data_IF_013256035455
#
_entry.id   IF_013256035455
#
_cell.length_a   1.000
_cell.length_b   1.000
_cell.length_c   1.000
_cell.angle_alpha   90.00
_cell.angle_beta   90.00
_cell.angle_gamma   90.00
#
_symmetry.space_group_name_H-M   'P 1'
#
loop_
_entity.id
_entity.type
_entity.pdbx_description
1 polymer ?
#
# COMPACT_ATOMS: atom_id res chain seq x y z
N UNK A 1 6.45 -24.44 -45.01
CA UNK A 1 5.36 -24.45 -44.21
C UNK A 1 5.70 -24.60 -42.52
N UNK A 2 6.03 -22.88 -42.18
CA UNK A 2 5.97 -22.50 -40.86
C UNK A 2 4.61 -22.76 -39.76
N UNK A 3 4.58 -23.15 -38.53
CA UNK A 3 3.65 -23.54 -37.85
C UNK A 3 2.78 -22.33 -37.14
N UNK A 4 1.31 -22.44 -37.27
CA UNK A 4 0.29 -21.36 -36.85
C UNK A 4 1.37 -21.77 -35.03
N UNK A 5 1.61 -20.51 -34.84
CA UNK A 5 1.98 -20.13 -33.10
C UNK A 5 0.37 -19.76 -32.35
N UNK A 6 0.22 -20.57 -31.56
CA UNK A 6 -0.87 -20.69 -30.71
C UNK A 6 -1.43 -19.06 -30.96
N UNK A 7 -3.09 -19.29 -30.98
CA UNK A 7 -4.16 -17.93 -30.63
C UNK A 7 -3.58 -17.94 -29.02
N UNK A 8 -3.30 -17.11 -28.41
CA UNK A 8 -3.09 -16.47 -27.07
C UNK A 8 -4.62 -15.84 -26.95
N UNK A 9 -5.68 -16.66 -26.21
CA UNK A 9 -6.98 -15.81 -25.44
C UNK A 9 -6.86 -14.18 -25.01
N UNK A 10 -6.99 -13.81 -26.06
CA UNK A 10 -7.05 -12.28 -25.16
C UNK A 10 -7.52 -12.22 -23.91
N UNK A 11 -6.08 -12.14 -22.69
CA UNK A 11 -5.91 -11.71 -21.69
C UNK A 11 -7.16 -10.56 -21.34
N UNK A 12 -8.26 -11.22 -20.48
CA UNK A 12 -9.37 -9.91 -20.08
C UNK A 12 -9.12 -8.67 -19.68
N UNK A 13 -9.00 -7.66 -19.81
CA UNK A 13 -8.59 -6.51 -19.17
C UNK A 13 -9.01 -5.59 -19.23
N UNK A 14 -9.33 -5.35 -17.72
CA UNK A 14 -10.83 -4.36 -17.31
C UNK A 14 -9.63 -3.05 -16.95
N UNK A 15 -10.28 -2.14 -17.54
CA UNK A 15 -10.10 -0.32 -17.32
C UNK A 15 -9.56 -0.19 -15.46
N UNK A 16 -8.98 0.38 -14.91
CA UNK A 16 -9.02 1.72 -14.07
C UNK A 16 -9.10 2.46 -14.21
N UNK A 17 -10.21 3.51 -13.25
CA UNK A 17 -10.62 5.13 -14.04
C UNK A 17 -9.02 5.73 -14.02
N UNK A 18 -8.66 6.85 -14.78
CA UNK A 18 -7.25 7.09 -15.08
C UNK A 18 -7.68 8.71 -15.39
N UNK A 19 -6.09 9.87 -15.25
CA UNK A 19 -6.86 10.80 -15.73
C UNK A 19 -6.29 10.71 -17.26
N UNK A 20 -7.34 11.74 -18.02
CA UNK A 20 -7.76 11.63 -19.63
C UNK A 20 -6.34 11.67 -20.22
N UNK A 21 -5.49 12.39 -19.93
CA UNK A 21 -4.20 12.73 -20.63
C UNK A 21 -3.14 11.66 -20.24
N UNK A 22 -3.34 10.52 -19.36
CA UNK A 22 -2.28 9.22 -18.88
C UNK A 22 -1.69 8.37 -20.01
N UNK A 23 -0.80 8.83 -20.78
CA UNK A 23 -0.26 8.41 -21.73
C UNK A 23 -0.51 6.40 -21.75
N UNK A 24 -0.02 5.73 -20.48
CA UNK A 24 -1.02 4.29 -20.10
C UNK A 24 -1.78 4.54 -19.60
N UNK A 25 -2.68 3.46 -19.54
CA UNK A 25 -3.86 3.33 -18.94
C UNK A 25 -3.81 2.31 -17.99
N UNK A 26 -3.94 2.43 -16.42
CA UNK A 26 -3.44 1.30 -15.87
C UNK A 26 -4.80 0.78 -15.74
N UNK A 27 -4.84 -0.61 -15.32
CA UNK A 27 -5.47 -2.11 -15.63
C UNK A 27 -5.73 -3.22 -14.94
N UNK A 28 -6.29 -3.52 -14.91
CA UNK A 28 -6.46 -5.15 -13.99
C UNK A 28 -6.35 -6.32 -15.24
N UNK A 29 -5.45 -7.25 -15.46
CA UNK A 29 -5.15 -8.58 -16.48
C UNK A 29 -5.24 -9.69 -15.64
N UNK A 30 -6.53 -10.28 -16.32
CA UNK A 30 -6.58 -11.43 -15.66
C UNK A 30 -5.97 -12.41 -16.53
N UNK A 31 -5.14 -13.62 -16.70
CA UNK A 31 -4.72 -14.50 -17.01
C UNK A 31 -4.03 -16.02 -16.86
N UNK A 32 -4.31 -17.05 -16.98
CA UNK A 32 -3.80 -18.52 -16.52
C UNK A 32 -3.93 -18.16 -14.74
N UNK A 33 -5.20 -17.59 -14.89
CA UNK A 33 -5.59 -17.99 -12.71
C UNK A 33 -4.49 -17.02 -12.20
N UNK A 34 -3.92 -15.81 -13.14
CA UNK A 34 -2.82 -14.40 -12.35
C UNK A 34 -3.72 -13.15 -12.55
N UNK A 35 -3.77 -12.61 -11.42
CA UNK A 35 -4.79 -11.35 -11.55
C UNK A 35 -3.32 -10.23 -11.79
N UNK A 36 -3.29 -9.60 -12.60
CA UNK A 36 -2.11 -8.27 -12.77
C UNK A 36 -2.42 -7.39 -12.80
N UNK A 37 -1.98 -5.93 -11.90
CA UNK A 37 -2.48 -5.27 -11.97
C UNK A 37 -1.19 -4.25 -12.23
N UNK A 38 -1.87 -3.81 -13.16
CA UNK A 38 -0.40 -2.94 -14.40
C UNK A 38 -0.87 -1.35 -13.65
N UNK A 39 -0.19 -0.64 -13.38
CA UNK A 39 0.04 0.85 -12.56
C UNK A 39 1.05 1.77 -13.02
N UNK A 40 1.16 1.73 -14.41
CA UNK A 40 2.00 2.59 -14.70
C UNK A 40 2.88 3.86 -13.90
N UNK A 41 2.10 4.72 -13.21
CA UNK A 41 1.84 5.55 -12.17
C UNK A 41 3.16 5.31 -11.36
N UNK A 42 2.57 3.97 -10.88
CA UNK A 42 3.61 3.80 -9.33
C UNK A 42 4.69 2.90 -9.82
N UNK A 43 4.28 1.76 -10.67
CA UNK A 43 5.71 0.67 -11.08
C UNK A 43 6.06 0.71 -12.13
N UNK A 44 5.52 1.59 -13.07
CA UNK A 44 6.15 1.46 -14.80
C UNK A 44 5.30 0.69 -15.29
N UNK A 45 5.87 -0.61 -15.71
CA UNK A 45 6.19 -1.45 -17.16
C UNK A 45 5.86 -2.78 -16.35
N UNK A 46 6.15 -2.68 -14.49
CA UNK A 46 6.20 -3.87 -13.77
C UNK A 46 4.43 -3.96 -13.71
N UNK A 47 3.84 -4.87 -13.99
CA UNK A 47 3.04 -5.80 -13.40
C UNK A 47 3.02 -6.22 -11.90
N UNK A 48 1.96 -5.94 -11.16
CA UNK A 48 2.15 -6.82 -10.17
C UNK A 48 1.17 -8.20 -9.53
N UNK A 49 1.62 -9.33 -10.16
CA UNK A 49 1.10 -10.44 -10.06
C UNK A 49 0.80 -10.95 -9.14
N UNK A 50 -0.58 -11.43 -8.69
CA UNK A 50 -1.05 -12.05 -7.31
C UNK A 50 -1.83 -13.00 -8.05
N UNK A 51 -1.84 -14.44 -7.42
CA UNK A 51 -2.41 -15.61 -7.75
C UNK A 51 -3.78 -15.36 -7.77
N UNK A 52 -4.74 -15.17 -8.64
CA UNK A 52 -6.01 -15.04 -7.91
C UNK A 52 -7.09 -15.57 -7.33
N UNK A 53 -6.91 -17.12 -6.74
CA UNK A 53 -7.08 -17.94 -5.47
C UNK A 53 -6.63 -17.30 -3.94
N UNK A 54 -5.71 -16.26 -4.34
CA UNK A 54 -5.12 -15.32 -3.08
C UNK A 54 -5.70 -14.00 -3.01
N UNK A 55 -6.99 -13.40 -3.78
CA UNK A 55 -7.24 -12.51 -3.55
C UNK A 55 -8.61 -12.40 -3.39
N UNK A 56 -8.92 -11.65 -2.54
CA UNK A 56 -10.69 -11.39 -2.33
C UNK A 56 -11.12 -10.19 -3.35
N UNK A 57 -11.94 -9.73 -3.78
CA UNK A 57 -12.52 -8.35 -4.12
C UNK A 57 -13.89 -8.79 -3.78
N UNK A 58 -14.24 -7.01 -3.39
CA UNK A 58 -15.56 -6.43 -2.92
C UNK A 58 -15.52 -5.11 -3.99
N UNK A 59 -16.65 -5.02 -4.33
CA UNK A 59 -17.44 -3.57 -4.93
C UNK A 59 -17.62 -2.81 -3.94
N UNK A 60 -17.39 -1.59 -4.13
CA UNK A 60 -17.54 -0.69 -2.69
C UNK A 60 -18.82 0.26 -3.16
N UNK A 61 -19.03 0.56 -4.73
CA UNK A 61 -19.85 1.29 -5.23
C UNK A 61 -21.78 0.67 -4.87
N UNK A 62 -21.89 -0.55 -4.40
CA UNK A 62 -23.06 -1.16 -4.32
C UNK A 62 -23.62 -1.53 -3.05
N UNK A 63 -22.92 -1.02 -1.89
CA UNK A 63 -23.92 -0.55 -0.42
C UNK A 63 -22.49 -0.19 0.24
N UNK A 64 -23.04 0.45 1.35
CA UNK A 64 -22.15 1.06 2.60
C UNK A 64 -21.99 0.07 3.16
N UNK A 65 -20.68 -0.01 3.84
CA UNK A 65 -20.13 -1.06 5.01
C UNK A 65 -21.76 -1.20 5.78
N UNK A 66 -21.56 -2.38 6.43
CA UNK A 66 -22.74 -2.13 7.51
C UNK A 66 -22.49 -1.32 8.80
N UNK A 67 -22.65 -0.84 9.68
CA UNK A 67 -22.22 -0.04 10.42
C UNK A 67 -22.46 -0.85 11.67
N UNK A 68 -20.78 -1.53 11.98
CA UNK A 68 -20.76 -2.50 13.01
C UNK A 68 -20.71 -1.71 14.46
N UNK A 69 -21.94 -2.24 15.09
CA UNK A 69 -21.71 -2.54 17.02
C UNK A 69 -20.03 -2.22 17.13
N UNK A 70 -19.76 -0.73 17.81
CA UNK A 70 -18.52 -1.34 18.33
C UNK A 70 -18.16 -1.79 19.29
N UNK A 71 -18.02 -3.71 18.88
CA UNK A 71 -17.35 -4.23 19.20
C UNK A 71 -15.97 -4.28 19.41
N UNK A 72 -15.25 -4.34 20.58
CA UNK A 72 -13.31 -4.18 20.46
C UNK A 72 -12.95 -4.62 19.27
N UNK A 73 -12.37 -4.02 18.10
CA UNK A 73 -11.68 -4.90 17.54
C UNK A 73 -10.79 -5.28 17.45
N UNK A 74 -10.12 -6.86 17.34
CA UNK A 74 -9.72 -7.81 18.01
C UNK A 74 -7.86 -7.33 17.49
N UNK A 75 -6.71 -6.89 18.40
CA UNK A 75 -5.87 -6.92 18.06
C UNK A 75 -4.82 -7.85 17.27
N UNK A 76 -5.03 -7.34 16.03
CA UNK A 76 -3.47 -8.18 14.93
C UNK A 76 -2.18 -8.24 15.57
N UNK A 77 -1.48 -9.67 15.10
CA UNK A 77 -0.06 -9.41 15.42
C UNK A 77 0.37 -8.42 14.27
N UNK A 78 0.29 -8.13 13.43
CA UNK A 78 0.75 -6.97 12.55
C UNK A 78 -0.22 -6.22 11.87
N UNK A 79 0.20 -4.82 11.87
CA UNK A 79 -0.12 -3.75 11.20
C UNK A 79 -0.94 -4.36 10.07
N UNK A 80 -1.75 -3.65 9.77
CA UNK A 80 -2.73 -4.15 8.60
C UNK A 80 -2.40 -3.12 7.53
N UNK A 81 -1.73 -3.37 6.40
CA UNK A 81 -1.38 -2.00 5.27
C UNK A 81 -2.52 -2.35 4.09
N UNK A 82 -3.36 -1.36 4.03
CA UNK A 82 -4.43 -1.46 2.96
C UNK A 82 -4.21 -0.28 2.01
N UNK A 83 -3.30 0.26 1.41
CA UNK A 83 -3.70 1.89 0.48
C UNK A 83 -3.92 1.87 -0.37
N UNK A 84 -4.50 2.84 -0.69
CA UNK A 84 -5.40 3.34 -1.79
C UNK A 84 -4.23 3.64 -2.85
N UNK A 85 -4.37 2.76 -4.14
CA UNK A 85 -3.17 3.51 -5.04
C UNK A 85 -4.00 4.25 -6.30
N UNK A 86 -4.60 5.61 -6.32
CA UNK A 86 -5.14 6.32 -6.54
C UNK A 86 -4.68 6.47 -8.08
N UNK A 87 -5.69 6.57 -8.97
CA UNK A 87 -5.25 6.65 -10.85
C UNK A 87 -6.04 7.66 -11.12
N UNK A 88 -6.43 8.65 -10.62
CA UNK A 88 -7.45 9.76 -11.27
C UNK A 88 -7.04 11.03 -10.18
N UNK A 89 -6.68 10.74 -9.02
CA UNK A 89 -6.75 11.98 -8.11
C UNK A 89 -6.81 11.59 -6.38
N UNK A 90 -5.98 11.81 -5.51
CA UNK A 90 -5.99 11.73 -4.48
C UNK A 90 -7.57 11.59 -3.67
N UNK A 91 -8.12 12.72 -4.26
CA UNK A 91 -8.98 13.41 -3.35
C UNK A 91 -10.56 12.52 -3.84
N UNK A 92 -9.91 11.61 -4.91
CA UNK A 92 -11.37 10.81 -5.25
C UNK A 92 -11.55 9.31 -4.97
N UNK A 93 -12.57 9.12 -4.13
CA UNK A 93 -12.79 7.65 -3.07
C UNK A 93 -12.82 6.76 -3.79
N UNK A 94 -12.13 5.60 -3.66
CA UNK A 94 -12.20 3.88 -4.42
C UNK A 94 -13.37 3.53 -4.45
N UNK A 95 -13.46 3.12 -5.33
CA UNK A 95 -14.74 1.77 -5.68
C UNK A 95 -14.61 0.41 -5.63
N UNK A 96 -13.74 -0.04 -5.32
CA UNK A 96 -12.31 -1.32 -5.07
C UNK A 96 -12.06 -1.82 -4.43
N UNK A 97 -12.22 -2.86 -3.45
CA UNK A 97 -10.98 -3.05 -2.61
C UNK A 97 -10.29 -4.65 -2.99
N UNK A 98 -9.61 -4.68 -3.23
CA UNK A 98 -8.90 -6.29 -3.17
C UNK A 98 -8.09 -6.33 -1.77
N UNK A 99 -8.29 -7.34 -1.14
CA UNK A 99 -7.40 -8.05 0.25
C UNK A 99 -7.13 -9.21 -0.22
N UNK A 100 -5.88 -9.58 0.38
CA UNK A 100 -5.23 -10.88 -0.36
C UNK A 100 -4.80 -12.03 1.59
N UNK A 101 -5.26 -13.42 0.63
CA UNK A 101 -5.14 -13.94 2.11
C UNK A 101 -3.84 -14.18 2.70
N UNK A 102 -2.01 -13.89 1.43
CA UNK A 102 -0.99 -13.37 2.75
C UNK A 102 -0.78 -11.92 1.84
N UNK A 103 0.03 -11.23 2.49
CA UNK A 103 0.81 -10.10 2.16
C UNK A 103 1.53 -9.84 0.75
N UNK A 104 1.20 -9.24 0.13
CA UNK A 104 1.57 -9.48 -1.27
C UNK A 104 2.90 -8.07 -1.06
N UNK A 105 3.82 -8.32 -1.34
CA UNK A 105 5.38 -7.84 -2.11
C UNK A 105 4.60 -6.71 -2.94
N UNK A 106 4.86 -5.76 -2.81
CA UNK A 106 4.92 -4.73 -3.88
C UNK A 106 5.99 -4.53 -4.60
N UNK A 107 5.43 -4.21 -5.59
CA UNK A 107 6.75 -4.30 -7.00
C UNK A 107 7.92 -3.12 -6.59
N UNK A 108 8.84 -2.30 -7.23
CA UNK A 108 9.38 -1.52 -7.16
C UNK A 108 8.87 -0.25 -7.48
N UNK A 109 8.31 0.68 -6.29
CA UNK A 109 8.15 1.90 -6.62
C UNK A 109 8.70 3.00 -7.52
N UNK A 110 8.04 3.80 -8.51
CA UNK A 110 8.86 4.74 -9.00
C UNK A 110 9.41 5.76 -8.27
N UNK A 111 10.23 6.40 -8.32
CA UNK A 111 10.37 7.48 -7.50
C UNK A 111 9.36 9.06 -7.23
N UNK A 112 8.86 9.34 -8.29
CA UNK A 112 7.92 10.63 -8.67
C UNK A 112 6.95 10.37 -7.63
N UNK A 113 6.05 9.16 -7.75
CA UNK A 113 4.90 8.42 -6.37
C UNK A 113 5.36 8.60 -5.17
N UNK A 114 6.55 8.02 -5.20
CA UNK A 114 7.34 8.17 -3.25
C UNK A 114 7.82 9.21 -3.05
N UNK A 115 7.63 10.78 -3.76
CA UNK A 115 8.08 12.02 -2.89
C UNK A 115 6.84 12.77 -3.27
N UNK A 116 5.53 12.21 -3.99
CA UNK A 116 5.09 12.91 -3.97
C UNK A 116 4.21 13.26 -3.05
N UNK A 117 3.92 15.03 -2.48
CA UNK A 117 3.50 15.65 -1.10
C UNK A 117 1.99 14.76 -0.44
N UNK A 118 1.50 14.65 -1.44
CA UNK A 118 -0.03 13.75 -1.27
C UNK A 118 -0.35 12.55 -1.59
N UNK A 119 1.31 11.06 -1.82
CA UNK A 119 1.01 9.91 -1.49
C UNK A 119 0.88 9.75 0.14
N UNK A 120 -0.10 9.17 0.48
CA UNK A 120 0.04 8.58 1.64
C UNK A 120 0.21 7.22 1.61
N UNK A 121 1.42 6.70 1.21
CA UNK A 121 1.55 5.42 0.80
C UNK A 121 2.18 4.74 1.91
N UNK A 122 1.99 3.41 2.45
CA UNK A 122 2.51 2.97 3.57
C UNK A 122 3.85 2.50 3.75
N UNK A 123 4.67 2.61 1.76
CA UNK A 123 5.97 2.10 1.59
C UNK A 123 6.38 3.43 0.43
N UNK A 124 7.81 3.18 1.00
CA UNK A 124 8.44 4.20 0.17
C UNK A 124 9.40 3.75 -1.12
N UNK A 125 10.28 3.98 -1.71
CA UNK A 125 11.31 4.25 -2.97
C UNK A 125 12.15 3.29 -2.62
N UNK A 126 12.68 3.19 -1.29
CA UNK A 126 13.57 2.41 -1.16
C UNK A 126 13.11 1.07 -0.43
N UNK A 127 12.06 1.12 0.39
CA UNK A 127 11.46 -0.21 1.11
C UNK A 127 11.40 -1.12 0.15
N UNK A 128 10.42 -0.36 -1.22
CA UNK A 128 10.20 -1.23 -2.08
C UNK A 128 10.95 -2.35 -2.91
N UNK A 129 12.53 -2.01 -2.96
CA UNK A 129 13.57 -2.11 -3.76
C UNK A 129 14.25 -3.39 -2.77
N UNK A 130 14.57 -3.20 -1.61
CA UNK A 130 15.03 -3.33 -0.22
C UNK A 130 15.04 -5.08 -0.27
N UNK A 131 15.75 -6.08 0.19
CA UNK A 131 15.70 -7.36 0.14
C UNK A 131 14.63 -8.12 0.52
N UNK A 132 14.14 -7.34 1.67
CA UNK A 132 12.99 -7.43 3.04
C UNK A 132 11.84 -6.76 2.27
N UNK A 133 11.68 -5.92 0.76
CA UNK A 133 10.92 -5.47 0.45
C UNK A 133 9.66 -4.90 0.72
N UNK A 134 8.44 -4.31 0.48
CA UNK A 134 7.31 -3.87 1.44
C UNK A 134 6.44 -4.73 1.07
N UNK A 135 5.58 -4.95 1.95
CA UNK A 135 4.42 -5.87 1.86
C UNK A 135 3.03 -4.95 1.79
N UNK A 136 1.85 -5.52 1.52
CA UNK A 136 0.90 -4.97 1.57
C UNK A 136 -0.37 -6.07 1.94
N UNK A 137 -1.14 -6.24 2.79
CA UNK A 137 -2.45 -7.08 2.83
C UNK A 137 -4.02 -6.96 2.11
N UNK A 138 -3.55 -5.42 1.01
CA UNK A 138 -4.55 -5.30 0.12
C UNK A 138 -4.37 -4.55 -0.40
N UNK A 139 -5.33 -3.39 -1.17
CA UNK A 139 -5.15 -2.67 -2.11
C UNK A 139 -7.06 -2.21 -2.50
N UNK A 140 -6.99 -0.40 -2.05
CA UNK A 140 -7.84 0.22 -2.86
C UNK A 140 -7.41 0.50 -3.96
N UNK A 141 -8.55 0.60 -4.61
CA UNK A 141 -8.72 0.95 -6.13
C UNK A 141 -10.11 1.84 -6.73
N UNK A 142 -9.70 2.29 -8.11
CA UNK A 142 -10.96 2.92 -8.46
C UNK A 142 -11.21 2.32 -9.79
N UNK A 143 -11.83 1.25 -9.83
CA UNK A 143 -12.02 1.09 -11.55
C UNK A 143 -13.05 1.75 -12.20
N UNK A 144 -13.64 1.74 -13.48
CA UNK A 144 -14.49 2.37 -14.29
C UNK A 144 -15.40 1.39 -14.25
N UNK A 145 -15.68 -0.05 -14.25
CA UNK A 145 -16.69 -0.55 -13.42
C UNK A 145 -16.62 -1.57 -12.79
N UNK A 146 -16.58 -1.37 -11.24
CA UNK A 146 -16.37 -1.95 -10.21
C UNK A 146 -17.46 -3.66 -10.42
N UNK A 147 -18.39 -3.34 -10.68
CA UNK A 147 -19.23 -4.58 -10.55
C UNK A 147 -19.04 -5.42 -11.16
N UNK A 148 -18.85 -4.90 -12.60
CA UNK A 148 -17.91 -6.20 -13.85
C UNK A 148 -16.17 -6.36 -13.57
N UNK A 149 -15.96 -5.70 -12.80
CA UNK A 149 -14.56 -6.27 -12.27
C UNK A 149 -14.74 -6.83 -11.35
N UNK A 150 -15.37 -6.60 -10.27
CA UNK A 150 -15.80 -8.06 -9.28
C UNK A 150 -16.15 -9.05 -9.94
N UNK A 151 -17.34 -9.26 -11.00
CA UNK A 151 -17.94 -10.68 -11.58
C UNK A 151 -16.65 -11.36 -12.01
N UNK A 152 -15.66 -10.49 -13.04
CA UNK A 152 -14.91 -10.94 -13.85
C UNK A 152 -13.86 -11.90 -12.86
N UNK A 153 -13.17 -10.97 -11.81
CA UNK A 153 -12.43 -11.56 -10.60
C UNK A 153 -12.86 -12.90 -9.79
N UNK A 154 -14.33 -12.90 -9.83
CA UNK A 154 -15.41 -13.87 -9.04
C UNK A 154 -15.19 -14.92 -9.85
N UNK A 155 -15.47 -15.40 -11.50
CA UNK A 155 -15.09 -15.64 -12.30
C UNK A 155 -14.14 -16.57 -12.66
N UNK A 156 -12.87 -16.01 -12.38
CA UNK A 156 -11.73 -16.42 -12.19
C UNK A 156 -11.13 -17.02 -11.33
N UNK A 157 -11.91 -16.85 -9.90
CA UNK A 157 -11.22 -17.77 -8.55
C UNK A 157 -11.40 -17.18 -7.51
N UNK A 158 -11.25 -15.43 -8.01
CA UNK A 158 -11.44 -14.72 -6.55
C UNK A 158 -12.23 -15.31 -5.49
N UNK A 159 -12.30 -14.92 -4.11
CA UNK A 159 -13.08 -14.97 -3.23
C UNK A 159 -13.93 -13.40 -3.21
N UNK A 160 -15.36 -13.76 -3.01
CA UNK A 160 -16.64 -12.59 -2.35
C UNK A 160 -16.25 -12.62 -0.87
N UNK A 161 -16.17 -11.17 -0.57
CA UNK A 161 -16.18 -10.77 0.75
C UNK A 161 -16.95 -9.80 1.87
N UNK A 162 -17.72 -9.99 2.53
CA UNK A 162 -18.74 -8.74 2.95
C UNK A 162 -18.36 -7.78 4.15
N UNK A 163 -17.64 -8.48 4.93
CA UNK A 163 -16.71 -7.78 6.00
C UNK A 163 -15.04 -7.82 5.80
N UNK A 164 -14.54 -6.52 5.54
CA UNK A 164 -13.05 -6.64 5.51
C UNK A 164 -12.40 -6.82 6.95
N UNK A 165 -12.97 -6.49 7.61
CA UNK A 165 -12.36 -6.95 9.70
C UNK A 165 -12.88 -8.43 9.52
N UNK A 166 -13.87 -9.30 9.47
CA UNK A 166 -14.11 -10.83 9.91
C UNK A 166 -12.99 -11.52 8.78
N UNK A 167 -12.74 -10.76 7.30
CA UNK A 167 -12.10 -11.35 6.78
C UNK A 167 -10.58 -11.32 7.05
N UNK A 168 -10.48 -10.01 7.48
CA UNK A 168 -9.01 -10.05 8.32
C UNK A 168 -8.99 -11.16 9.48
N UNK A 169 -9.77 -11.26 10.34
CA UNK A 169 -9.09 -11.97 11.32
C UNK A 169 -9.30 -13.64 10.94
N UNK A 170 -9.93 -14.08 9.91
CA UNK A 170 -10.02 -15.19 9.13
C UNK A 170 -8.64 -15.74 8.71
N UNK A 171 -7.73 -14.76 7.96
CA UNK A 171 -6.56 -14.94 7.12
C UNK A 171 -5.38 -14.28 8.24
N UNK A 172 -5.75 -13.81 9.37
CA UNK A 172 -4.45 -13.03 10.24
C UNK A 172 -4.34 -13.68 11.67
N UNK A 173 -3.08 -13.53 11.90
CA UNK A 173 -3.15 -14.37 13.30
C UNK A 173 -3.64 -13.05 14.57
N UNK A 174 -4.78 -13.04 14.91
CA UNK A 174 -5.27 -12.36 16.24
C UNK A 174 -4.36 -12.80 17.29
N UNK A 175 -3.99 -11.81 18.40
CA UNK A 175 -3.28 -11.65 19.68
C UNK A 175 -4.29 -12.06 20.73
N UNK A 176 -4.31 -12.80 21.58
CA UNK A 176 -5.62 -13.06 22.21
C UNK A 176 -5.06 -12.92 24.24
N UNK A 177 -4.03 -12.28 24.07
CA UNK A 177 -2.98 -12.38 24.86
C UNK A 177 -3.24 -10.92 25.75
N UNK A 178 -3.85 -10.62 26.84
CA UNK A 178 -4.27 -8.38 26.85
C UNK A 178 -2.91 -8.06 27.23
N UNK A 179 -1.51 -8.75 27.85
CA UNK A 179 -0.75 -8.02 27.60
C UNK A 179 0.06 -7.92 26.30
N UNK A 180 0.39 -9.02 25.84
CA UNK A 180 0.59 -8.88 24.36
C UNK A 180 -0.29 -8.11 23.29
N UNK A 181 -1.48 -7.64 23.37
CA UNK A 181 -2.12 -6.92 22.87
C UNK A 181 -2.16 -5.30 23.44
N UNK A 182 -1.77 -5.14 24.82
CA UNK A 182 -1.83 -3.94 25.24
C UNK A 182 -0.02 -3.34 24.52
N UNK A 183 1.20 -4.40 24.76
CA UNK A 183 2.52 -3.96 23.82
C UNK A 183 2.49 -3.35 22.83
N UNK A 184 1.63 -4.21 22.06
CA UNK A 184 1.17 -3.93 20.31
C UNK A 184 0.83 -2.62 20.21
N UNK A 185 -0.40 -2.31 20.94
CA UNK A 185 -1.16 -1.26 20.65
C UNK A 185 -0.26 0.30 21.02
N UNK A 186 0.16 0.43 22.25
CA UNK A 186 1.40 1.43 22.88
C UNK A 186 2.59 1.36 21.91
N UNK A 187 2.96 0.38 21.31
CA UNK A 187 3.91 0.24 20.04
C UNK A 187 3.47 0.86 18.89
N UNK A 188 2.32 0.78 18.29
CA UNK A 188 1.59 1.38 17.65
C UNK A 188 1.41 2.55 17.73
N UNK A 189 1.11 3.17 18.85
CA UNK A 189 0.63 4.72 18.94
C UNK A 189 2.13 5.36 19.20
N UNK A 190 2.82 4.67 19.53
CA UNK A 190 4.28 5.65 19.75
C UNK A 190 4.93 5.49 18.41
N UNK A 191 4.93 4.64 17.60
CA UNK A 191 5.78 4.78 16.44
C UNK A 191 4.79 5.67 15.33
N UNK A 192 3.17 5.75 16.00
CA UNK A 192 2.39 6.72 14.58
C UNK A 192 2.71 8.36 15.65
N UNK A 193 3.50 8.50 16.87
CA UNK A 193 3.63 10.09 17.00
C UNK A 193 5.17 9.85 16.83
N UNK A 194 5.93 9.37 16.56
CA UNK A 194 7.31 9.39 16.04
C UNK A 194 7.13 9.97 14.54
N UNK A 195 6.07 9.39 13.73
CA UNK A 195 6.41 9.29 12.64
C UNK A 195 5.83 10.78 11.94
N UNK A 196 4.69 11.45 13.10
CA UNK A 196 4.29 12.70 12.84
C UNK A 196 5.25 13.52 13.46
N UNK A 197 5.78 13.60 14.43
CA UNK A 197 7.01 14.54 14.90
C UNK A 197 8.17 14.59 13.82
N UNK A 198 8.59 12.87 12.94
CA UNK A 198 9.30 13.47 12.07
C UNK A 198 9.17 14.14 10.55
N UNK A 199 7.63 13.70 10.88
CA UNK A 199 7.69 14.76 9.33
C UNK A 199 7.33 16.44 9.72
N UNK A 200 7.10 16.89 11.15
CA UNK A 200 6.82 18.15 11.23
C UNK A 200 8.43 18.55 11.30
N UNK A 201 9.53 17.78 11.32
CA UNK A 201 11.06 17.90 11.79
C UNK A 201 11.35 18.17 10.31
N UNK A 202 11.03 17.83 9.14
CA UNK A 202 11.42 18.19 7.65
C UNK A 202 10.79 19.58 7.15
N UNK A 203 9.68 19.62 7.62
CA UNK A 203 8.66 20.98 7.13
C UNK A 203 10.01 22.28 6.84
N UNK A 204 10.36 22.37 8.49
CA UNK A 204 11.13 23.72 8.39
C UNK A 204 12.11 23.91 7.94
N UNK A 205 13.22 22.56 7.46
CA UNK A 205 14.32 21.83 6.50
C UNK A 205 14.62 22.66 5.36
N UNK A 206 13.32 22.70 4.45
CA UNK A 206 13.13 22.53 3.24
C UNK A 206 12.63 23.95 2.94
N UNK A 207 11.86 24.56 4.06
CA UNK A 207 10.99 25.79 3.90
C UNK A 207 12.15 27.20 4.04
N UNK A 208 12.99 26.80 4.86
CA UNK A 208 14.13 27.64 5.51
C UNK A 208 15.65 27.90 4.85
N UNK A 209 15.60 27.30 3.23
CA UNK A 209 16.47 27.94 2.89
C UNK A 209 17.34 28.70 2.13
N UNK A 210 16.21 30.07 2.64
CA UNK A 210 17.16 30.91 2.01
C UNK A 210 17.43 32.04 3.42
N UNK A 211 17.20 32.16 4.44
CA UNK A 211 17.44 32.31 5.69
C UNK A 211 18.89 31.48 6.29
N UNK A 212 18.98 30.52 6.30
CA UNK A 212 19.94 29.37 7.19
C UNK A 212 21.75 29.11 6.09
N UNK A 213 21.21 29.71 4.98
CA UNK A 213 22.63 29.44 4.19
C UNK A 213 23.25 31.00 4.10
N UNK A 214 23.46 31.65 4.75
CA UNK A 214 23.98 33.25 4.79
C UNK A 214 25.77 32.27 4.62
N UNK A 215 26.95 32.62 4.68
CA UNK A 215 28.44 31.87 4.56
C UNK A 215 28.48 32.19 6.56
N UNK A 216 27.49 32.11 7.42
CA UNK A 216 27.20 31.98 8.78
C UNK A 216 26.36 31.43 8.89
N UNK A 217 26.12 30.27 8.80
CA UNK A 217 24.97 29.13 8.36
C UNK A 217 25.10 28.60 9.78
N UNK A 218 24.35 28.64 10.69
CA UNK A 218 24.74 27.99 11.88
C UNK A 218 25.15 26.36 12.16
N UNK A 219 25.82 26.27 12.50
CA UNK A 219 26.27 24.21 12.57
C UNK A 219 25.31 23.33 13.21
N UNK A 220 24.65 24.12 14.27
CA UNK A 220 23.62 23.16 14.91
C UNK A 220 22.00 22.81 14.14
N UNK A 221 22.15 23.30 13.38
CA UNK A 221 20.92 22.62 12.04
C UNK A 221 21.78 21.42 11.38
N UNK A 222 22.96 21.78 10.57
CA UNK A 222 23.38 19.97 10.40
C UNK A 222 23.60 19.17 11.46
N UNK A 223 23.73 19.64 12.89
CA UNK A 223 23.53 19.15 13.73
C UNK A 223 22.79 18.33 14.14
N UNK A 224 21.50 19.04 14.56
CA UNK A 224 20.18 18.75 14.37
C UNK A 224 19.70 17.64 12.88
N UNK A 225 19.91 18.09 12.67
CA UNK A 225 19.83 16.95 11.37
C UNK A 225 20.53 15.30 11.19
N UNK A 226 21.95 15.75 11.53
CA UNK A 226 23.17 14.49 11.90
C UNK A 226 22.18 13.68 13.30
N UNK A 227 21.65 14.44 14.50
CA UNK A 227 21.04 13.81 15.05
C UNK A 227 19.71 13.10 14.67
N UNK A 228 18.94 13.82 13.61
CA UNK A 228 17.51 13.16 13.26
C UNK A 228 17.40 11.97 12.74
N UNK A 229 18.89 12.20 11.45
CA UNK A 229 19.48 10.55 10.86
C UNK A 229 19.89 10.01 11.93
N UNK A 230 20.98 9.81 12.83
CA UNK A 230 21.63 9.03 13.27
C UNK A 230 20.43 8.67 14.32
N UNK A 231 19.29 9.26 15.17
CA UNK A 231 18.56 8.55 15.70
C UNK A 231 17.45 7.79 15.06
N UNK A 232 17.56 7.89 13.61
CA UNK A 232 16.28 7.19 13.10
C UNK A 232 17.03 6.18 12.42
N UNK A 233 18.36 6.06 12.60
CA UNK A 233 19.18 5.24 11.91
C UNK A 233 19.54 4.11 13.25
N UNK A 234 19.92 5.07 13.92
CA UNK A 234 19.96 3.55 15.43
C UNK A 234 19.30 3.09 15.94
N UNK A 235 17.36 3.66 15.97
CA UNK A 235 16.51 3.02 16.37
C UNK A 235 16.39 1.86 15.33
N UNK A 236 16.33 1.81 14.42
CA UNK A 236 16.08 0.91 13.25
C UNK A 236 17.17 -0.60 12.91
N UNK A 237 18.95 -0.04 13.46
CA UNK A 237 19.85 -0.88 14.03
C UNK A 237 19.33 -2.11 15.55
N UNK A 238 18.73 -1.59 16.63
CA UNK A 238 18.39 -1.35 17.55
C UNK A 238 17.46 -2.40 17.55
N UNK A 239 16.59 -2.22 17.11
CA UNK A 239 15.25 -3.06 16.80
C UNK A 239 15.28 -4.37 15.93
N UNK A 240 16.50 -3.89 15.16
CA UNK A 240 17.12 -5.66 14.24
C UNK A 240 17.63 -6.64 15.05
N UNK A 241 18.51 -5.94 16.65
CA UNK A 241 19.40 -6.79 17.24
C UNK A 241 18.28 -7.39 18.34
N UNK A 242 17.19 -6.92 18.51
CA UNK A 242 16.04 -7.68 19.46
C UNK A 242 15.33 -8.35 18.83
N UNK A 243 15.27 -9.12 17.61
CA UNK A 243 14.61 -10.12 17.31
C UNK A 243 15.35 -11.24 16.96
N UNK A 244 16.31 -11.43 17.37
CA UNK A 244 16.87 -12.62 17.10
C UNK A 244 17.25 -13.60 18.62
#
# INVERSE_FOLDING_TARGET
MPRKSDEVTPAEATRLKAYWYAVRKPRVVHEAGVVSLVLPGYFGDRPWSIPVDRVAVRDLSSAPLPEDIPEPEPVLARQVTIPYLFTTGPLTLPNLLLMFTEPQRVPPLRLGPAMAPNSDLPFGYFSTRAERGAYVDGVKLRAENPSGLERLLLAAGATRFEDPVRWLHRHRQVITDAADQERITRRRVVGHRIQLAAAFVWVPAVIGEEALIGEDGPLWAILLLLAVIVGTLGLSVVGGRRAR
#
